data_IF_853739708001
#
_entry.id   IF_853739708001
#
_cell.length_a   1.000
_cell.length_b   1.000
_cell.length_c   1.000
_cell.angle_alpha   90.00
_cell.angle_beta   90.00
_cell.angle_gamma   90.00
#
_symmetry.space_group_name_H-M   'P 1'
#
loop_
_entity.id
_entity.type
_entity.pdbx_description
1 polymer ?
#
# COMPACT_ATOMS: atom_id res chain seq x y z
N UNK A 1 31.62 -37.33 1.47
CA UNK A 1 31.71 -37.20 -0.05
C UNK A 1 32.08 -36.09 0.37
N UNK A 2 33.34 -35.56 -0.70
CA UNK A 2 33.73 -34.21 -0.67
C UNK A 2 32.47 -33.37 -1.90
N UNK A 3 32.32 -32.67 -1.01
CA UNK A 3 31.07 -31.35 -1.90
C UNK A 3 31.64 -30.87 -3.07
N UNK A 4 31.20 -30.58 -4.19
CA UNK A 4 32.11 -30.22 -5.14
C UNK A 4 31.43 -28.73 -5.53
N UNK A 5 32.10 -27.83 -6.18
CA UNK A 5 31.49 -26.62 -6.44
C UNK A 5 30.45 -26.80 -7.47
N UNK A 6 30.48 -27.83 -8.40
CA UNK A 6 29.01 -27.72 -9.08
C UNK A 6 27.52 -27.93 -8.46
N UNK A 7 28.22 -29.04 -7.32
CA UNK A 7 26.72 -29.09 -6.49
C UNK A 7 26.32 -27.84 -5.72
N UNK A 8 27.05 -27.14 -5.35
CA UNK A 8 27.08 -25.67 -4.22
C UNK A 8 26.32 -25.04 -5.33
N UNK A 9 27.02 -24.69 -6.71
CA UNK A 9 26.09 -23.94 -7.22
C UNK A 9 24.96 -24.31 -7.92
N UNK A 10 24.74 -25.32 -8.31
CA UNK A 10 23.60 -26.11 -8.74
C UNK A 10 22.16 -25.79 -7.38
N UNK A 11 22.56 -26.33 -6.29
CA UNK A 11 21.38 -25.79 -5.01
C UNK A 11 21.45 -24.45 -4.69
N UNK A 12 22.58 -23.98 -5.15
CA UNK A 12 22.10 -21.94 -5.10
C UNK A 12 21.30 -21.92 -6.24
N UNK A 13 21.50 -22.30 -7.46
CA UNK A 13 20.77 -21.50 -8.45
C UNK A 13 19.21 -22.19 -8.18
N UNK A 14 18.87 -23.37 -7.26
CA UNK A 14 16.99 -23.87 -7.06
C UNK A 14 17.09 -23.28 -5.83
N UNK A 15 17.59 -22.75 -5.26
CA UNK A 15 17.64 -22.44 -3.54
C UNK A 15 17.23 -20.45 -3.56
N UNK A 16 18.40 -20.03 -4.35
CA UNK A 16 18.42 -18.41 -4.14
C UNK A 16 19.61 -18.44 -2.70
N UNK A 17 20.01 -19.29 -2.34
CA UNK A 17 20.74 -19.27 -0.78
C UNK A 17 22.16 -18.72 -1.13
N UNK A 18 22.76 -18.22 0.22
CA UNK A 18 24.18 -17.63 -0.07
C UNK A 18 25.07 -19.09 -0.36
N UNK A 19 26.20 -19.20 -1.47
CA UNK A 19 26.82 -19.96 -1.89
C UNK A 19 27.36 -20.93 -0.65
N UNK A 20 28.03 -20.21 0.73
CA UNK A 20 28.84 -20.73 1.98
C UNK A 20 27.41 -21.43 2.57
N UNK A 21 26.35 -20.60 2.86
CA UNK A 21 25.17 -21.69 3.29
C UNK A 21 24.78 -23.21 2.43
N UNK A 22 24.55 -23.29 1.37
CA UNK A 22 24.46 -24.08 0.13
C UNK A 22 25.48 -25.28 0.03
N UNK A 23 26.68 -24.54 0.74
CA UNK A 23 28.22 -25.31 1.03
C UNK A 23 28.39 -26.10 2.43
N UNK A 24 27.40 -25.18 2.89
CA UNK A 24 27.21 -25.90 4.73
C UNK A 24 26.06 -26.96 4.66
N UNK A 25 25.23 -26.79 3.97
CA UNK A 25 23.89 -27.40 3.73
C UNK A 25 23.90 -28.89 3.18
N UNK A 26 24.90 -28.70 2.04
CA UNK A 26 25.14 -29.96 1.53
C UNK A 26 26.55 -30.73 2.52
N UNK A 27 27.26 -29.88 2.86
CA UNK A 27 27.77 -31.12 3.84
C UNK A 27 27.74 -31.30 5.00
N UNK A 28 26.15 -30.62 5.97
CA UNK A 28 25.47 -30.97 6.88
C UNK A 28 25.08 -32.55 6.42
N UNK A 29 24.31 -32.60 4.77
CA UNK A 29 23.50 -33.29 4.38
C UNK A 29 23.98 -34.48 3.51
N UNK A 30 25.15 -34.76 3.77
CA UNK A 30 26.21 -35.63 3.53
C UNK A 30 26.03 -35.87 1.58
N UNK A 31 25.97 -34.45 1.17
CA UNK A 31 25.39 -34.62 -0.34
C UNK A 31 24.03 -34.85 -0.68
N UNK A 32 23.11 -34.86 -0.07
CA UNK A 32 21.42 -34.92 -0.01
C UNK A 32 21.06 -33.41 -0.52
N UNK A 33 20.34 -33.58 -1.94
CA UNK A 33 20.38 -32.23 -2.05
C UNK A 33 18.89 -32.07 -1.60
N UNK A 34 17.44 -32.47 -1.12
CA UNK A 34 16.30 -32.38 -0.45
C UNK A 34 16.87 -32.25 1.27
N UNK A 35 17.88 -32.94 1.54
CA UNK A 35 18.06 -32.54 3.26
C UNK A 35 18.80 -30.91 3.17
N UNK A 36 19.50 -31.32 2.24
CA UNK A 36 20.26 -29.37 1.82
C UNK A 36 18.99 -28.35 2.21
N UNK A 37 17.55 -28.29 1.19
CA UNK A 37 17.15 -28.09 0.99
C UNK A 37 16.24 -27.66 2.52
N UNK A 38 15.56 -28.49 3.48
CA UNK A 38 14.96 -28.47 4.30
C UNK A 38 16.33 -27.77 5.55
N UNK A 39 17.28 -28.17 5.81
CA UNK A 39 18.50 -27.27 6.14
C UNK A 39 18.25 -26.04 5.88
N UNK A 40 18.47 -25.06 5.09
CA UNK A 40 18.12 -24.16 4.11
C UNK A 40 17.09 -23.29 4.84
N UNK A 41 15.86 -24.27 4.70
CA UNK A 41 14.80 -23.70 5.00
C UNK A 41 14.35 -23.54 6.39
N UNK A 42 14.89 -24.18 7.14
CA UNK A 42 15.37 -24.28 9.08
C UNK A 42 15.91 -23.11 8.92
N UNK A 43 17.16 -22.81 8.48
CA UNK A 43 18.24 -21.68 8.74
C UNK A 43 17.34 -20.56 8.42
N UNK A 44 16.63 -20.45 7.30
CA UNK A 44 15.63 -18.86 7.02
C UNK A 44 14.50 -19.01 7.93
N UNK A 45 13.82 -19.84 8.56
CA UNK A 45 13.10 -19.53 9.59
C UNK A 45 13.91 -19.06 10.55
N UNK A 46 14.67 -19.53 11.16
CA UNK A 46 15.98 -18.85 12.18
C UNK A 46 16.04 -17.52 12.38
N UNK A 47 16.35 -17.38 11.29
CA UNK A 47 16.35 -15.62 10.70
C UNK A 47 15.37 -14.94 10.53
N UNK A 48 14.51 -15.40 10.30
CA UNK A 48 13.13 -14.49 10.08
C UNK A 48 12.96 -14.66 11.60
N UNK A 49 12.65 -15.82 12.18
CA UNK A 49 12.30 -15.17 14.04
C UNK A 49 13.41 -14.21 14.61
N UNK A 50 15.10 -14.43 14.18
CA UNK A 50 15.55 -13.35 14.98
C UNK A 50 15.44 -11.64 14.33
N UNK A 51 14.64 -12.03 13.61
CA UNK A 51 14.80 -10.30 12.59
C UNK A 51 13.12 -10.12 13.16
N UNK A 52 11.98 -10.69 13.73
CA UNK A 52 10.63 -10.48 13.63
C UNK A 52 10.90 -9.16 14.74
N UNK A 53 11.62 -9.11 15.75
CA UNK A 53 11.30 -7.80 16.14
C UNK A 53 11.95 -6.29 15.49
N UNK A 54 12.59 -6.54 14.21
CA UNK A 54 12.92 -5.00 13.49
C UNK A 54 12.51 -4.47 12.95
N UNK A 55 12.60 -3.13 12.95
CA UNK A 55 11.65 -2.07 11.92
C UNK A 55 12.14 -2.44 10.72
N UNK A 56 10.91 -2.74 9.88
CA UNK A 56 11.13 -2.39 8.20
C UNK A 56 9.96 -1.20 8.15
N UNK A 57 10.58 -0.07 7.67
CA UNK A 57 10.31 1.06 7.24
C UNK A 57 10.41 1.79 5.97
N UNK A 58 11.85 0.81 4.89
CA UNK A 58 11.90 0.66 3.70
C UNK A 58 10.64 -0.13 3.11
N UNK A 59 10.95 -0.22 1.34
CA UNK A 59 10.05 -1.20 0.77
C UNK A 59 9.52 -0.60 -0.41
N UNK A 60 8.81 -1.04 -0.67
CA UNK A 60 7.53 -0.66 -2.27
C UNK A 60 6.42 -0.97 -2.12
N UNK A 61 5.48 0.29 -2.56
CA UNK A 61 4.18 0.21 -2.86
C UNK A 61 4.16 -0.01 -4.16
N UNK A 62 2.82 -1.36 -4.21
CA UNK A 62 2.78 -1.45 -5.46
C UNK A 62 1.15 -1.55 -6.44
N UNK A 63 0.75 -1.33 -7.48
CA UNK A 63 -0.53 -0.64 -7.43
C UNK A 63 -0.91 -2.09 -8.96
N UNK A 64 -2.57 -2.69 -8.86
CA UNK A 64 -2.49 -2.94 -10.19
C UNK A 64 -4.20 -2.95 -10.49
N UNK A 65 -4.61 -2.21 -11.84
CA UNK A 65 -5.71 -2.16 -12.58
C UNK A 65 -6.26 -3.42 -13.48
N UNK A 66 -7.13 -4.16 -12.96
CA UNK A 66 -7.80 -4.82 -13.89
C UNK A 66 -9.11 -4.80 -14.68
N UNK A 67 -9.38 -5.95 -15.43
CA UNK A 67 -10.97 -5.81 -15.90
C UNK A 67 -10.75 -4.62 -16.38
N UNK A 68 -10.45 -3.87 -17.18
CA UNK A 68 -10.92 -2.82 -17.86
C UNK A 68 -11.21 -1.68 -16.91
N UNK A 69 -10.80 -1.48 -15.43
CA UNK A 69 -10.90 -0.32 -14.23
C UNK A 69 -11.49 -0.90 -13.26
N UNK A 70 -12.11 -2.16 -13.26
CA UNK A 70 -13.42 -2.63 -12.33
C UNK A 70 -12.75 -3.17 -11.57
N UNK A 71 -11.24 -3.67 -11.35
CA UNK A 71 -10.71 -3.77 -10.04
C UNK A 71 -9.27 -3.16 -9.99
N UNK A 72 -9.29 -2.90 -9.02
CA UNK A 72 -8.26 -2.34 -7.98
C UNK A 72 -7.54 -2.63 -6.98
N UNK A 73 -5.60 -2.65 -7.21
CA UNK A 73 -5.89 -3.44 -5.70
C UNK A 73 -3.73 -2.76 -5.75
N UNK A 74 -3.87 -2.62 -4.74
CA UNK A 74 -2.72 -1.89 -3.89
C UNK A 74 -2.20 -2.39 -3.02
N UNK A 75 -0.44 -2.65 -2.87
CA UNK A 75 0.15 -3.78 -1.46
C UNK A 75 1.17 -3.10 -1.73
N UNK A 76 2.16 -3.27 -0.05
CA UNK A 76 2.34 -2.46 0.83
C UNK A 76 3.98 -3.64 1.19
N UNK A 77 4.46 -3.84 0.72
CA UNK A 77 5.49 -5.17 1.21
C UNK A 77 7.14 -4.15 1.48
N UNK A 78 7.66 -4.57 3.17
CA UNK A 78 8.34 -3.71 3.49
C UNK A 78 9.57 -4.49 3.54
N UNK A 79 10.87 -3.91 3.95
CA UNK A 79 12.16 -4.64 4.56
C UNK A 79 13.04 -3.48 5.23
N UNK A 80 14.22 -3.62 6.06
CA UNK A 80 15.06 -2.63 6.48
C UNK A 80 15.72 -1.80 6.06
N UNK A 81 16.12 -2.17 4.47
CA UNK A 81 17.12 -0.98 3.89
C UNK A 81 16.24 -0.40 2.29
N UNK A 82 16.84 0.46 1.99
CA UNK A 82 16.10 1.23 0.75
C UNK A 82 17.33 -0.14 -0.09
N UNK A 83 18.38 -0.40 0.06
CA UNK A 83 19.30 -1.18 -1.16
C UNK A 83 18.79 -2.74 -1.14
N UNK A 84 17.69 -3.25 -0.15
CA UNK A 84 17.35 -4.26 -0.51
C UNK A 84 15.74 -4.01 -1.26
N UNK A 85 15.33 -2.98 -0.85
CA UNK A 85 13.91 -2.37 -1.49
C UNK A 85 13.93 -2.14 -3.17
N UNK A 86 15.07 -2.01 -3.76
CA UNK A 86 15.64 -2.02 -4.89
C UNK A 86 16.71 -2.72 -5.54
N UNK A 87 16.02 -4.61 -5.05
CA UNK A 87 16.94 -5.46 -5.29
C UNK A 87 15.90 -6.17 -6.14
N UNK A 88 16.31 -6.85 -7.28
CA UNK A 88 15.25 -7.94 -8.03
C UNK A 88 14.93 -8.73 -7.19
N UNK A 89 15.45 -9.64 -6.24
CA UNK A 89 15.01 -10.45 -5.33
C UNK A 89 13.92 -9.89 -4.83
N UNK A 90 13.48 -9.04 -3.74
CA UNK A 90 12.58 -8.15 -3.43
C UNK A 90 11.47 -7.84 -3.82
N UNK A 91 12.17 -7.12 -5.12
CA UNK A 91 10.93 -6.84 -6.25
C UNK A 91 9.87 -7.88 -6.99
N UNK A 92 10.67 -9.28 -7.37
CA UNK A 92 10.31 -10.15 -7.32
C UNK A 92 9.29 -10.84 -6.44
N UNK A 93 9.71 -10.96 -4.90
CA UNK A 93 8.90 -11.08 -3.88
C UNK A 93 7.44 -10.45 -4.27
N UNK A 94 7.71 -9.41 -4.34
CA UNK A 94 6.49 -8.24 -3.99
C UNK A 94 5.55 -8.35 -5.10
N UNK A 95 6.22 -8.72 -6.64
CA UNK A 95 5.16 -9.10 -7.71
C UNK A 95 4.49 -10.36 -7.56
N UNK A 96 5.00 -11.41 -7.04
CA UNK A 96 4.30 -12.76 -6.78
C UNK A 96 3.38 -12.81 -5.71
N UNK A 97 3.67 -11.88 -4.37
CA UNK A 97 2.44 -11.38 -3.76
C UNK A 97 1.16 -10.81 -4.37
N UNK A 98 1.71 -9.81 -5.14
CA UNK A 98 0.39 -9.41 -6.02
C UNK A 98 0.34 -10.26 -6.90
N UNK A 99 0.51 -10.80 -7.90
CA UNK A 99 0.46 -12.01 -8.08
C UNK A 99 -1.01 -12.87 -7.55
N UNK A 100 -0.76 -13.44 -6.67
CA UNK A 100 -1.03 -14.34 -5.89
C UNK A 100 -2.34 -13.79 -5.28
N UNK A 101 -2.31 -12.12 -4.83
CA UNK A 101 -3.65 -11.75 -4.59
C UNK A 101 -4.79 -11.46 -5.47
N UNK A 102 -4.20 -11.02 -6.62
CA UNK A 102 -5.19 -10.80 -8.01
C UNK A 102 -5.68 -12.59 -8.20
N UNK A 103 -4.77 -13.66 -7.86
CA UNK A 103 -5.39 -14.69 -8.10
C UNK A 103 -6.31 -15.92 -7.41
N UNK A 104 -6.04 -15.47 -5.88
CA UNK A 104 -6.64 -16.04 -5.04
C UNK A 104 -7.82 -15.28 -3.96
N UNK A 105 -7.43 -13.84 -4.49
CA UNK A 105 -8.51 -12.59 -3.79
C UNK A 105 -8.60 -12.97 -1.83
N UNK A 106 -7.19 -13.58 -1.28
CA UNK A 106 -7.36 -13.22 -0.01
C UNK A 106 -8.09 -12.12 0.81
N UNK A 107 -9.09 -12.47 1.85
CA UNK A 107 -9.42 -11.31 2.62
C UNK A 107 -8.76 -10.57 3.64
N UNK A 108 -7.76 -11.18 4.17
CA UNK A 108 -6.86 -10.88 4.78
C UNK A 108 -5.17 -11.30 4.65
N UNK A 109 -4.15 -10.60 5.29
CA UNK A 109 -2.78 -11.30 5.53
C UNK A 109 -2.98 -12.25 5.82
N UNK A 110 -3.60 -13.38 6.25
CA UNK A 110 -3.22 -14.39 7.04
C UNK A 110 -3.80 -15.76 6.17
N UNK A 111 -5.10 -15.20 5.49
CA UNK A 111 -5.58 -15.93 4.22
C UNK A 111 -4.40 -15.71 3.19
N UNK A 112 -4.08 -14.55 2.96
CA UNK A 112 -2.90 -14.25 1.87
C UNK A 112 -1.24 -15.29 2.30
N UNK A 113 -1.11 -15.44 3.66
CA UNK A 113 0.03 -16.08 3.98
C UNK A 113 0.23 -17.63 3.72
N UNK A 114 -1.41 -18.14 3.79
CA UNK A 114 -1.76 -19.74 3.59
C UNK A 114 -2.02 -19.91 2.24
N UNK A 115 -2.25 -18.64 0.85
CA UNK A 115 -2.36 -18.68 -0.02
C UNK A 115 -1.52 -19.30 -1.17
N UNK A 116 -2.00 -20.21 -2.56
CA UNK A 116 -0.89 -20.74 -3.07
C UNK A 116 -0.81 -20.05 -4.51
N UNK A 117 0.35 -19.93 -5.49
CA UNK A 117 0.59 -19.43 -6.77
C UNK A 117 1.81 -19.82 -7.21
N UNK A 118 1.22 -20.39 -8.60
CA UNK A 118 2.46 -21.21 -9.16
C UNK A 118 3.56 -22.15 -8.44
N UNK A 119 2.65 -22.92 -7.43
CA UNK A 119 2.53 -23.88 -6.94
C UNK A 119 3.55 -23.44 -5.87
N UNK A 120 3.69 -22.36 -5.56
CA UNK A 120 4.19 -21.57 -4.22
C UNK A 120 3.73 -21.09 -2.71
N UNK A 121 4.18 -21.10 -1.62
CA UNK A 121 3.37 -20.66 -0.96
C UNK A 121 3.64 -19.70 -0.42
N UNK A 122 2.73 -18.59 -0.26
CA UNK A 122 3.16 -16.69 0.23
C UNK A 122 4.32 -17.18 1.69
N UNK A 123 3.62 -17.55 2.59
CA UNK A 123 4.20 -17.66 4.01
C UNK A 123 5.48 -18.14 3.57
N UNK A 124 6.10 -19.73 2.97
CA UNK A 124 7.31 -20.12 2.58
C UNK A 124 7.97 -19.52 2.10
N UNK A 125 7.41 -18.53 0.61
CA UNK A 125 7.94 -17.32 -0.02
C UNK A 125 8.66 -16.76 0.86
N UNK A 126 8.10 -15.46 1.66
CA UNK A 126 8.45 -14.77 2.91
C UNK A 126 9.65 -15.30 3.54
N UNK A 127 9.24 -16.58 3.90
CA UNK A 127 10.40 -16.96 4.39
C UNK A 127 11.73 -17.27 4.15
N UNK A 128 11.70 -17.76 2.86
CA UNK A 128 12.97 -18.04 2.46
C UNK A 128 13.74 -17.03 1.50
N UNK A 129 12.61 -16.04 1.57
CA UNK A 129 13.12 -14.59 1.14
C UNK A 129 14.13 -13.98 2.50
N UNK A 130 13.80 -13.51 2.96
CA UNK A 130 13.98 -13.63 4.80
C UNK A 130 15.29 -14.01 4.63
N UNK A 131 15.04 -15.21 4.57
CA UNK A 131 16.72 -16.27 4.99
C UNK A 131 17.45 -15.91 4.28
N UNK A 132 17.33 -15.45 2.73
CA UNK A 132 17.97 -15.40 1.35
C UNK A 132 18.80 -13.83 1.79
N UNK A 133 17.98 -12.68 2.00
CA UNK A 133 18.61 -11.42 2.51
C UNK A 133 18.76 -10.98 3.14
N UNK A 134 18.63 -11.75 4.41
CA UNK A 134 19.39 -11.66 5.97
C UNK A 134 18.75 -10.05 6.62
N UNK A 135 17.39 -9.82 6.02
CA UNK A 135 16.52 -8.38 6.78
C UNK A 135 15.54 -9.29 6.76
N UNK A 136 14.58 -8.00 7.80
CA UNK A 136 13.10 -8.61 8.02
C UNK A 136 12.04 -8.19 6.33
N UNK A 137 11.35 -8.82 6.16
CA UNK A 137 10.30 -8.95 4.95
C UNK A 137 9.42 -8.83 5.73
N UNK A 138 8.21 -8.14 5.10
CA UNK A 138 6.96 -8.15 5.99
C UNK A 138 5.87 -7.81 4.51
N UNK A 139 4.94 -8.36 4.40
CA UNK A 139 3.70 -7.83 3.71
C UNK A 139 2.56 -6.98 4.88
N UNK A 140 2.61 -5.55 5.01
CA UNK A 140 2.29 -4.86 5.50
C UNK A 140 0.91 -4.98 5.28
N UNK A 141 0.36 -4.46 4.62
CA UNK A 141 -1.19 -4.38 3.69
C UNK A 141 -1.51 -4.22 2.62
N UNK A 142 -2.52 -4.61 2.41
CA UNK A 142 -2.60 -4.27 0.79
C UNK A 142 -4.43 -4.62 0.94
N UNK A 143 -5.27 -4.26 -0.36
CA UNK A 143 -6.89 -3.75 -0.34
C UNK A 143 -6.89 -4.24 -1.90
N UNK A 144 -7.64 -5.08 -2.70
CA UNK A 144 -8.53 -5.50 -3.61
C UNK A 144 -9.72 -5.20 -3.28
N UNK A 145 -10.22 -4.84 -4.53
CA UNK A 145 -11.74 -4.22 -4.62
C UNK A 145 -12.08 -4.28 -5.87
N UNK A 146 -13.12 -5.10 -5.99
CA UNK A 146 -14.00 -5.14 -7.51
C UNK A 146 -15.22 -4.54 -6.83
N UNK A 147 -15.39 -4.02 -8.52
CA UNK A 147 -16.75 -3.81 -8.97
C UNK A 147 -17.58 -3.29 -10.06
N UNK A 148 -19.04 -3.74 -10.52
CA UNK A 148 -18.93 -3.84 -12.08
C UNK A 148 -19.75 -2.40 -12.58
N UNK A 149 -19.96 -1.80 -11.14
CA UNK A 149 -20.15 -0.14 -11.42
C UNK A 149 -19.27 0.70 -10.95
N UNK A 150 -17.99 0.70 -10.70
CA UNK A 150 -16.94 1.42 -10.06
C UNK A 150 -15.75 1.51 -11.35
N UNK A 151 -14.88 2.57 -11.43
CA UNK A 151 -13.88 2.79 -11.99
C UNK A 151 -12.70 2.66 -10.97
N UNK A 152 -11.88 2.36 -11.02
CA UNK A 152 -10.80 2.12 -10.32
C UNK A 152 -9.38 3.06 -11.17
N UNK A 153 -8.79 3.96 -10.91
CA UNK A 153 -7.48 4.14 -11.40
C UNK A 153 -6.50 4.09 -10.11
N UNK A 154 -4.87 4.60 -10.46
CA UNK A 154 -3.94 4.64 -9.28
C UNK A 154 -2.93 5.63 -9.86
N UNK A 155 -2.44 6.48 -8.97
CA UNK A 155 -1.05 6.98 -9.04
C UNK A 155 0.16 6.15 -8.31
N UNK A 156 1.26 5.83 -8.77
CA UNK A 156 2.24 5.48 -8.16
C UNK A 156 3.34 6.55 -8.26
N UNK A 157 4.50 7.11 -6.72
CA UNK A 157 5.01 8.02 -7.35
C UNK A 157 6.53 7.52 -7.38
N UNK A 158 7.30 8.62 -8.13
CA UNK A 158 8.15 7.90 -8.29
C UNK A 158 9.30 7.39 -7.09
N UNK A 159 9.48 6.37 -7.55
CA UNK A 159 10.58 5.31 -6.05
C UNK A 159 9.66 4.43 -5.58
N UNK A 160 8.41 4.66 -6.05
CA UNK A 160 7.28 3.64 -5.25
C UNK A 160 7.36 3.52 -3.89
N UNK A 161 7.33 4.36 -3.31
CA UNK A 161 7.50 4.83 -1.54
C UNK A 161 5.93 5.18 -0.84
N UNK A 162 5.13 5.13 -2.12
CA UNK A 162 3.83 6.23 -2.14
C UNK A 162 3.02 5.69 -3.44
N UNK A 163 1.84 5.07 -2.94
CA UNK A 163 0.76 4.96 -4.36
C UNK A 163 -0.41 5.38 -3.70
N UNK A 164 -1.42 5.25 -4.52
CA UNK A 164 -2.90 6.09 -4.67
C UNK A 164 -3.60 5.53 -5.32
N UNK A 165 -5.13 4.56 -4.76
CA UNK A 165 -5.63 3.72 -5.55
C UNK A 165 -7.33 4.49 -4.95
N UNK A 166 -7.89 5.08 -6.37
CA UNK A 166 -9.35 6.12 -6.62
C UNK A 166 -10.11 5.09 -7.20
N UNK A 167 -11.40 4.88 -6.27
CA UNK A 167 -12.63 4.86 -6.74
C UNK A 167 -13.56 5.54 -7.03
N UNK A 168 -14.58 5.53 -8.29
CA UNK A 168 -15.16 6.51 -8.76
C UNK A 168 -16.85 5.16 -8.78
N UNK A 169 -17.36 5.46 -8.49
CA UNK A 169 -19.24 4.82 -8.65
C UNK A 169 -19.80 5.74 -9.94
N UNK A 170 -20.67 5.13 -10.39
CA UNK A 170 -21.44 5.64 -11.31
C UNK A 170 -21.23 5.86 -12.69
N UNK A 171 -19.89 4.90 -12.86
CA UNK A 171 -19.30 4.67 -14.26
C UNK A 171 -19.82 4.19 -15.37
N UNK A 172 -20.90 5.11 -16.38
CA UNK A 172 -21.18 4.25 -17.04
C UNK A 172 -20.64 3.98 -18.20
N UNK A 173 -20.39 2.60 -19.31
CA UNK A 173 -19.47 2.30 -20.51
C UNK A 173 -18.72 3.03 -21.42
N UNK A 174 -19.51 4.30 -21.63
CA UNK A 174 -19.18 5.26 -22.84
C UNK A 174 -18.21 5.99 -22.33
N UNK A 175 -16.86 5.90 -22.92
CA UNK A 175 -15.99 7.26 -22.51
C UNK A 175 -15.15 7.02 -21.16
N UNK A 176 -14.32 6.19 -20.44
CA UNK A 176 -13.77 6.44 -19.37
C UNK A 176 -12.49 6.53 -19.29
N UNK A 177 -11.61 7.16 -20.88
CA UNK A 177 -10.25 8.20 -20.92
C UNK A 177 -10.27 9.29 -20.11
N UNK A 178 -10.85 9.81 -20.56
CA UNK A 178 -11.31 11.24 -19.58
C UNK A 178 -11.28 11.61 -18.38
N UNK A 179 -12.17 9.91 -17.85
CA UNK A 179 -12.32 10.22 -16.38
C UNK A 179 -10.79 9.20 -15.79
N UNK A 180 -10.89 8.63 -16.24
CA UNK A 180 -9.53 8.19 -15.72
C UNK A 180 -8.06 9.35 -15.68
N UNK A 181 -8.04 10.22 -16.43
CA UNK A 181 -7.13 11.30 -16.68
C UNK A 181 -7.76 12.39 -14.94
N UNK A 182 -9.08 12.52 -15.26
CA UNK A 182 -9.38 13.46 -14.17
C UNK A 182 -9.06 12.27 -12.83
N UNK A 183 -9.67 11.20 -12.83
CA UNK A 183 -8.94 10.22 -11.80
C UNK A 183 -7.93 10.59 -11.04
N UNK A 184 -7.27 10.00 -11.66
CA UNK A 184 -5.70 10.01 -11.75
C UNK A 184 -5.04 11.20 -11.44
N UNK A 185 -5.33 12.71 -11.74
CA UNK A 185 -5.38 13.92 -11.25
C UNK A 185 -5.87 14.04 -10.10
N UNK A 186 -7.05 13.50 -9.56
CA UNK A 186 -7.12 13.54 -7.87
C UNK A 186 -5.91 12.25 -7.40
N UNK A 187 -5.86 11.08 -8.04
CA UNK A 187 -4.94 10.68 -7.26
C UNK A 187 -3.79 10.73 -6.89
N UNK A 188 -2.96 11.69 -7.93
CA UNK A 188 -1.93 13.21 -7.42
C UNK A 188 -2.29 14.17 -6.29
N UNK A 189 -3.22 14.58 -6.60
CA UNK A 189 -3.80 15.22 -5.50
C UNK A 189 -4.03 14.70 -3.61
N UNK A 190 -4.11 13.62 -3.67
CA UNK A 190 -4.27 13.16 -2.94
C UNK A 190 -2.85 12.44 -2.26
N UNK A 191 -1.89 12.04 -3.10
CA UNK A 191 -0.83 11.60 -3.08
C UNK A 191 0.53 13.20 -2.27
N UNK A 192 -0.39 13.96 -2.90
CA UNK A 192 0.85 15.51 -2.78
C UNK A 192 0.11 15.76 -0.96
N UNK A 193 -1.30 16.03 -1.15
CA UNK A 193 -2.04 16.59 0.20
C UNK A 193 -2.35 15.65 1.49
N UNK A 194 -2.08 14.45 1.04
CA UNK A 194 -2.41 13.64 2.47
C UNK A 194 -3.69 13.24 2.94
N UNK A 195 -4.83 13.37 2.19
CA UNK A 195 -5.99 13.40 2.87
C UNK A 195 -6.68 12.18 3.91
N UNK A 196 -6.99 12.16 4.84
CA UNK A 196 -7.41 11.07 5.66
C UNK A 196 -8.66 10.68 5.28
N UNK A 197 -9.34 11.36 5.21
CA UNK A 197 -11.18 11.11 4.73
C UNK A 197 -11.35 11.33 3.28
N UNK A 198 -12.60 11.30 2.68
CA UNK A 198 -13.13 11.33 1.66
C UNK A 198 -14.02 12.67 1.63
N UNK A 199 -14.80 12.64 2.51
CA UNK A 199 -15.73 13.67 2.64
C UNK A 199 -15.90 14.10 4.67
N UNK A 200 -16.47 15.12 4.68
CA UNK A 200 -16.45 15.26 6.19
C UNK A 200 -17.17 14.62 7.00
N UNK A 201 -18.24 14.17 6.47
CA UNK A 201 -19.20 13.34 6.63
C UNK A 201 -18.55 11.50 7.86
N UNK A 202 -17.83 11.70 6.59
CA UNK A 202 -16.53 10.44 7.23
C UNK A 202 -15.73 10.48 8.32
N UNK A 203 -15.35 11.74 8.96
CA UNK A 203 -14.67 12.48 10.26
C UNK A 203 -15.52 11.82 11.11
N UNK A 204 -14.86 11.09 12.27
CA UNK A 204 -15.53 10.49 13.45
C UNK A 204 -15.84 11.78 14.17
N UNK A 205 -16.55 11.86 14.98
CA UNK A 205 -17.59 12.96 15.86
C UNK A 205 -16.26 12.96 17.22
N UNK A 206 -15.72 12.35 17.31
CA UNK A 206 -14.78 12.55 18.72
C UNK A 206 -13.47 13.43 18.20
N UNK A 207 -13.07 13.22 17.08
CA UNK A 207 -12.39 14.27 15.99
C UNK A 207 -12.83 15.62 15.99
N UNK A 208 -13.97 15.64 15.44
CA UNK A 208 -14.46 17.16 15.40
C UNK A 208 -14.73 17.54 16.46
N UNK A 209 -14.85 16.93 17.82
CA UNK A 209 -15.51 17.14 18.69
C UNK A 209 -14.10 17.86 19.98
N UNK A 210 -13.22 17.24 19.68
CA UNK A 210 -11.70 17.13 20.17
C UNK A 210 -11.09 18.57 19.20
N UNK A 211 -10.99 18.78 17.87
CA UNK A 211 -10.55 20.14 17.19
C UNK A 211 -11.53 21.25 17.46
N UNK A 212 -12.93 20.68 18.13
CA UNK A 212 -13.50 22.13 18.48
C UNK A 212 -13.02 22.85 19.48
N UNK A 213 -12.92 21.67 20.99
CA UNK A 213 -12.25 22.15 21.88
C UNK A 213 -10.88 22.66 21.80
N UNK A 214 -9.73 22.72 20.81
CA UNK A 214 -8.79 23.16 21.11
C UNK A 214 -9.05 24.32 20.10
N UNK A 215 -10.15 24.74 19.50
CA UNK A 215 -9.85 25.86 18.92
C UNK A 215 -10.65 26.96 19.73
N UNK A 216 -11.46 26.27 20.91
CA UNK A 216 -12.13 27.27 21.19
C UNK A 216 -11.41 27.65 22.45
N UNK A 217 -10.65 26.90 23.23
CA UNK A 217 -9.35 26.95 24.10
C UNK A 217 -8.21 27.89 23.61
N UNK A 218 -7.90 27.55 22.50
CA UNK A 218 -7.01 28.57 21.32
C UNK A 218 -7.55 29.97 21.66
N UNK A 219 -8.38 30.41 20.93
CA UNK A 219 -9.36 31.03 20.92
C UNK A 219 -9.47 32.15 21.95
N UNK A 220 -9.69 31.61 23.56
CA UNK A 220 -9.59 31.95 24.68
C UNK A 220 -8.50 32.95 24.67
N UNK A 221 -7.60 32.09 25.17
CA UNK A 221 -5.94 32.30 24.80
C UNK A 221 -5.46 33.56 24.42
N UNK A 222 -5.89 33.45 23.09
CA UNK A 222 -5.92 34.90 22.57
C UNK A 222 -6.83 35.94 22.51
N UNK A 223 -7.55 36.06 24.28
CA UNK A 223 -8.16 37.09 24.93
C UNK A 223 -9.79 37.12 23.62
N UNK A 224 -10.26 36.43 23.12
CA UNK A 224 -11.06 36.77 22.09
C UNK A 224 -12.44 36.35 22.98
N UNK A 225 -13.46 37.01 22.86
CA UNK A 225 -14.70 37.17 23.70
C UNK A 225 -14.95 35.90 23.53
N UNK A 226 -15.76 35.34 25.17
CA UNK A 226 -16.72 33.83 25.13
C UNK A 226 -17.79 33.90 23.88
N UNK A 227 -18.71 34.67 23.80
CA UNK A 227 -19.64 34.48 22.60
C UNK A 227 -19.49 34.36 21.42
N UNK A 228 -18.11 34.35 20.90
CA UNK A 228 -17.63 33.88 19.83
C UNK A 228 -16.68 33.09 19.08
N UNK A 229 -16.52 32.65 20.53
CA UNK A 229 -15.66 31.14 20.30
C UNK A 229 -15.81 30.19 20.01
N UNK A 230 -17.15 30.19 20.09
CA UNK A 230 -18.14 28.83 19.11
C UNK A 230 -17.86 29.08 17.26
N UNK A 231 -18.37 30.42 16.82
CA UNK A 231 -18.43 30.95 15.53
C UNK A 231 -17.28 30.96 15.01
N UNK A 232 -16.02 31.27 15.45
CA UNK A 232 -14.96 31.56 15.39
C UNK A 232 -14.26 29.72 15.74
N UNK A 233 -14.59 28.94 16.45
CA UNK A 233 -14.52 27.41 16.09
C UNK A 233 -14.79 26.68 14.86
N UNK A 234 -15.98 26.65 14.39
CA UNK A 234 -16.61 26.24 13.45
C UNK A 234 -15.91 26.88 12.07
N UNK A 235 -15.53 28.06 11.97
CA UNK A 235 -14.62 28.83 10.77
C UNK A 235 -13.63 28.11 10.67
N UNK A 236 -13.02 27.97 11.85
CA UNK A 236 -11.38 26.63 11.70
C UNK A 236 -11.96 25.41 11.93
N UNK A 237 -12.97 24.93 12.04
CA UNK A 237 -13.41 23.45 11.66
C UNK A 237 -13.55 23.02 10.06
N UNK A 238 -14.07 24.42 9.41
CA UNK A 238 -14.07 24.40 8.00
C UNK A 238 -13.03 24.19 7.20
N UNK A 239 -11.66 25.18 7.76
CA UNK A 239 -10.46 24.80 7.49
C UNK A 239 -9.84 23.54 7.52
N UNK A 240 -10.21 22.74 8.34
CA UNK A 240 -9.72 21.55 9.18
C UNK A 240 -10.92 20.43 7.68
N UNK A 241 -11.13 20.71 7.86
CA UNK A 241 -12.27 19.66 6.99
C UNK A 241 -11.59 19.88 5.16
N UNK A 242 -11.04 21.18 5.02
CA UNK A 242 -10.62 21.42 3.89
C UNK A 242 -8.76 20.78 3.54
N UNK A 243 -8.50 20.55 4.55
CA UNK A 243 -7.35 19.91 5.10
C UNK A 243 -7.28 18.43 4.82
N UNK A 244 -7.99 18.17 5.80
CA UNK A 244 -8.19 16.64 6.06
C UNK A 244 -9.11 15.96 4.79
N UNK A 245 -10.25 16.40 4.28
CA UNK A 245 -11.28 15.77 3.47
C UNK A 245 -10.80 16.15 1.76
N UNK A 246 -10.88 15.00 1.21
CA UNK A 246 -10.19 14.75 -0.39
C UNK A 246 -11.00 15.69 -1.27
N UNK A 247 -12.78 15.53 -0.98
CA UNK A 247 -13.39 16.34 -1.96
C UNK A 247 -13.80 18.22 -1.63
N UNK A 248 -12.96 18.24 -0.18
CA UNK A 248 -13.18 20.10 0.18
C UNK A 248 -11.63 20.37 0.08
N UNK A 249 -9.99 19.56 -0.42
CA UNK A 249 -9.24 20.04 -0.32
C UNK A 249 -9.47 21.02 -1.97
N UNK A 250 -8.95 22.07 -1.87
CA UNK A 250 -8.18 22.96 -3.23
C UNK A 250 -7.46 22.48 -3.67
N UNK A 251 -8.11 22.05 -5.15
CA UNK A 251 -7.49 21.19 -6.52
C UNK A 251 -6.03 21.79 -6.79
N UNK A 252 -5.24 21.40 -6.36
CA UNK A 252 -3.57 21.60 -7.04
C UNK A 252 -3.61 22.24 -8.31
N UNK A 253 -4.50 21.72 -9.19
CA UNK A 253 -4.31 22.36 -10.38
C UNK A 253 -5.16 23.78 -11.14
N UNK A 254 -6.12 23.71 -10.09
CA UNK A 254 -6.99 25.38 -9.92
C UNK A 254 -7.26 25.67 -8.92
N UNK A 255 -6.77 26.40 -8.18
CA UNK A 255 -6.85 26.67 -6.94
C UNK A 255 -8.32 27.66 -6.21
N UNK A 256 -8.95 28.02 -8.02
CA UNK A 256 -10.22 28.37 -7.25
C UNK A 256 -11.30 27.58 -7.58
N UNK A 257 -10.89 25.84 -7.57
CA UNK A 257 -11.81 24.77 -7.45
C UNK A 257 -11.05 23.81 -6.61
N UNK A 258 -12.18 23.48 -5.96
CA UNK A 258 -12.04 22.07 -4.48
C UNK A 258 -12.50 20.69 -5.64
N UNK A 259 -11.55 19.70 -5.11
CA UNK A 259 -11.47 18.38 -6.13
C UNK A 259 -13.34 18.27 -6.23
N UNK A 260 -14.08 18.38 -5.72
CA UNK A 260 -15.61 18.17 -5.82
C UNK A 260 -15.64 18.72 -7.01
N UNK A 261 -15.50 19.71 -7.34
CA UNK A 261 -16.09 21.03 -8.25
C UNK A 261 -15.83 20.07 -9.40
N UNK A 262 -14.39 19.38 -9.63
CA UNK A 262 -13.91 18.85 -10.72
C UNK A 262 -14.95 17.56 -11.48
N UNK A 263 -15.08 16.92 -9.99
CA UNK A 263 -16.26 15.87 -10.88
C UNK A 263 -17.43 16.14 -11.11
N UNK A 264 -18.33 17.53 -10.74
CA UNK A 264 -19.27 17.63 -10.72
C UNK A 264 -19.20 18.61 -12.01
N UNK A 265 -17.78 18.88 -12.63
CA UNK A 265 -17.80 19.85 -13.75
C UNK A 265 -18.05 18.91 -15.22
N UNK A 266 -16.78 17.04 -14.68
CA UNK A 266 -16.70 16.46 -15.16
C UNK A 266 -18.36 15.74 -15.81
N UNK A 267 -18.90 15.75 -14.44
CA UNK A 267 -20.44 15.17 -14.77
C UNK A 267 -21.54 16.40 -15.86
N UNK A 268 -20.98 17.48 -15.60
CA UNK A 268 -22.39 18.32 -16.31
C UNK A 268 -21.95 18.02 -17.76
N UNK A 269 -20.45 17.90 -18.10
CA UNK A 269 -19.83 18.38 -19.24
C UNK A 269 -20.44 16.82 -20.31
N UNK A 270 -20.62 15.56 -19.46
CA UNK A 270 -20.76 14.26 -20.16
C UNK A 270 -22.63 13.83 -19.66
N UNK A 271 -22.75 14.34 -19.04
CA UNK A 271 -24.43 13.89 -18.77
C UNK A 271 -24.07 12.81 -17.81
N UNK A 272 -23.34 12.78 -17.02
CA UNK A 272 -23.31 11.73 -15.75
C UNK A 272 -23.34 11.76 -14.47
N UNK A 273 -23.03 10.68 -13.97
CA UNK A 273 -23.66 10.55 -12.15
C UNK A 273 -22.60 10.06 -11.55
N UNK A 274 -21.46 10.06 -11.83
CA UNK A 274 -19.83 9.82 -11.16
C UNK A 274 -19.98 10.42 -10.02
N UNK A 275 -18.95 9.65 -8.86
CA UNK A 275 -18.58 10.10 -7.57
C UNK A 275 -17.87 9.52 -7.32
N UNK A 276 -16.28 10.27 -6.86
CA UNK A 276 -15.58 9.81 -5.63
C UNK A 276 -15.95 8.58 -4.57
N UNK A 277 -15.96 8.04 -4.88
CA UNK A 277 -16.84 6.37 -3.52
C UNK A 277 -14.99 6.03 -2.40
N UNK A 278 -14.12 5.69 -2.80
CA UNK A 278 -13.29 5.47 -1.69
C UNK A 278 -12.26 5.69 -2.64
N UNK A 279 -11.10 6.41 -1.42
CA UNK A 279 -9.46 6.10 -1.71
C UNK A 279 -8.50 5.64 -0.66
N UNK A 280 -7.33 4.81 -1.48
CA UNK A 280 -6.24 4.25 -0.41
C UNK A 280 -5.29 4.77 -0.81
N UNK A 281 -4.39 5.28 -0.20
CA UNK A 281 -3.46 6.03 -0.09
C UNK A 281 -2.31 5.13 0.63
N UNK A 282 -1.26 4.78 0.32
CA UNK A 282 -0.35 4.01 1.43
C UNK A 282 1.13 4.68 1.19
N UNK A 283 1.99 4.96 2.36
CA UNK A 283 2.91 5.46 2.10
C UNK A 283 4.02 4.92 2.89
N UNK A 284 5.17 4.31 2.89
CA UNK A 284 5.83 3.62 3.62
C UNK A 284 6.25 4.33 5.14
N UNK A 285 6.10 5.33 5.32
CA UNK A 285 5.92 6.16 6.68
C UNK A 285 4.66 6.28 7.11
N UNK A 286 3.47 5.48 7.09
CA UNK A 286 2.52 5.95 7.39
C UNK A 286 2.82 5.09 9.18
N UNK A 287 2.18 5.50 9.89
CA UNK A 287 2.43 5.17 11.37
C UNK A 287 1.56 3.83 11.93
N UNK A 288 0.27 4.03 11.39
CA UNK A 288 -0.63 3.17 11.00
C UNK A 288 -0.92 1.62 10.22
N UNK A 289 -0.21 0.60 9.98
CA UNK A 289 -0.22 -0.03 9.36
C UNK A 289 -1.13 -0.89 9.08
#
# INVERSE_FOLDING_TARGET
MAITASQVKELRDKTGAGMMDCKKALTEADGNFEKAIEILRKKGASVAEKRAGRTANEGIVLTKILDNGKTGLILEVNCETDFVANSDDFTNFANFVLDTIVANKPANIEELLSSKFDGKNVGEELTNITGKIGEKIQISRFKLESSNNSLYTNYVHHGSKLAVLIKADGVESNDQSDLKNTLTDIAMQAAAMKPLYLNREDVPQDIIDKEKDIYMEVSRKEGKPEHILEKIAEGKLNKFFQEICLNEQTYVKDNSKVVKDIIEEFNKANSSEVKLSDFYRYHLSDENK
#
